data_IF_028178959589
#
_entry.id   IF_028178959589
#
_cell.length_a   1.000
_cell.length_b   1.000
_cell.length_c   1.000
_cell.angle_alpha   90.00
_cell.angle_beta   90.00
_cell.angle_gamma   90.00
#
_symmetry.space_group_name_H-M   'P 1'
#
loop_
_entity.id
_entity.type
_entity.pdbx_description
1 polymer ?
#
# COMPACT_ATOMS: atom_id res chain seq x y z
N UNK A 1 -23.59 23.91 62.59
CA UNK A 1 -23.55 24.26 61.13
C UNK A 1 -21.47 23.64 61.23
N UNK A 2 -20.91 23.01 61.08
CA UNK A 2 -19.88 22.71 60.96
C UNK A 2 -19.28 23.18 59.49
N UNK A 3 -18.89 23.98 58.97
CA UNK A 3 -18.20 24.39 57.84
C UNK A 3 -17.03 23.92 57.62
N UNK A 4 -17.15 22.54 57.78
CA UNK A 4 -15.98 21.30 57.21
C UNK A 4 -15.53 21.54 55.65
N UNK A 5 -14.61 21.79 55.15
CA UNK A 5 -14.40 21.80 53.97
C UNK A 5 -15.00 20.51 53.00
N UNK A 6 -14.93 19.13 54.11
CA UNK A 6 -15.28 17.85 53.36
C UNK A 6 -16.90 18.18 53.30
N UNK A 7 -17.25 18.93 53.60
CA UNK A 7 -18.86 19.19 53.29
C UNK A 7 -19.10 19.75 51.89
N UNK A 8 -18.07 20.44 51.27
CA UNK A 8 -18.01 20.99 50.21
C UNK A 8 -17.61 20.61 48.90
N UNK A 9 -17.34 19.05 48.92
CA UNK A 9 -16.36 18.18 47.60
C UNK A 9 -18.35 17.87 46.90
N UNK A 10 -19.08 17.72 46.73
CA UNK A 10 -20.21 17.51 46.14
C UNK A 10 -20.70 18.80 45.16
N UNK A 11 -20.19 19.89 45.72
CA UNK A 11 -20.20 21.50 45.24
C UNK A 11 -19.89 21.39 43.57
N UNK A 12 -17.95 20.60 43.87
CA UNK A 12 -17.29 20.78 42.72
C UNK A 12 -17.53 19.67 41.32
N UNK A 13 -17.71 18.89 41.86
CA UNK A 13 -18.86 17.99 40.87
C UNK A 13 -19.79 18.71 39.82
N UNK A 14 -20.54 19.95 39.84
CA UNK A 14 -21.82 20.18 39.48
C UNK A 14 -20.93 21.65 38.17
N UNK A 15 -19.33 21.31 38.17
CA UNK A 15 -19.16 21.92 36.55
C UNK A 15 -19.01 23.52 36.69
N UNK A 16 -19.31 23.95 37.29
CA UNK A 16 -19.24 25.60 37.82
C UNK A 16 -18.69 25.58 38.74
N UNK A 17 -16.99 26.13 38.72
CA UNK A 17 -16.08 26.50 39.80
C UNK A 17 -17.03 28.20 40.18
N UNK A 18 -17.86 28.46 39.67
CA UNK A 18 -19.06 29.61 40.04
C UNK A 18 -19.44 29.52 41.64
N UNK A 19 -19.23 28.06 41.99
CA UNK A 19 -20.00 28.08 43.14
C UNK A 19 -19.01 27.70 44.25
N UNK A 20 -17.69 27.41 43.56
CA UNK A 20 -16.41 27.38 44.72
C UNK A 20 -15.74 28.71 44.99
N UNK A 21 -15.85 29.38 43.89
CA UNK A 21 -15.44 31.19 44.20
C UNK A 21 -16.34 31.73 45.13
N UNK A 22 -18.18 31.54 45.48
CA UNK A 22 -18.85 32.09 45.60
C UNK A 22 -18.79 31.52 47.16
N UNK A 23 -18.49 30.15 47.58
CA UNK A 23 -18.90 29.51 48.69
C UNK A 23 -17.20 30.00 49.56
N UNK A 24 -16.48 29.68 48.61
CA UNK A 24 -14.93 30.58 49.26
C UNK A 24 -14.92 32.38 50.17
N UNK A 25 -15.78 32.97 49.22
CA UNK A 25 -15.98 34.38 49.12
C UNK A 25 -16.91 34.24 50.36
N UNK A 26 -17.60 34.04 50.42
CA UNK A 26 -18.61 33.98 51.93
C UNK A 26 -18.09 33.11 53.04
N UNK A 27 -17.27 32.55 52.99
CA UNK A 27 -16.38 32.17 54.17
C UNK A 27 -15.57 33.07 54.48
N UNK A 28 -15.01 33.85 53.61
CA UNK A 28 -14.10 34.72 54.37
C UNK A 28 -14.57 35.85 54.81
N UNK A 29 -15.87 36.29 54.76
CA UNK A 29 -16.47 37.60 54.69
C UNK A 29 -17.29 37.15 56.02
N UNK A 30 -17.52 35.74 56.76
CA UNK A 30 -17.81 35.52 57.89
C UNK A 30 -16.83 35.12 58.83
N UNK A 31 -15.58 34.72 58.66
CA UNK A 31 -14.41 35.20 59.30
C UNK A 31 -14.20 36.58 59.40
N UNK A 32 -13.97 37.43 58.76
CA UNK A 32 -13.58 38.80 59.07
C UNK A 32 -14.64 39.34 60.19
N UNK A 33 -16.02 39.20 59.87
CA UNK A 33 -17.49 39.33 60.83
C UNK A 33 -16.84 39.22 62.23
N UNK A 34 -16.86 37.48 62.38
CA UNK A 34 -16.76 37.40 63.53
C UNK A 34 -15.27 37.77 64.21
N UNK A 35 -14.05 38.05 63.66
CA UNK A 35 -12.78 38.60 63.80
C UNK A 35 -13.28 40.30 64.53
N UNK A 36 -13.86 40.98 63.91
CA UNK A 36 -14.33 42.03 64.28
C UNK A 36 -14.98 42.11 65.61
N UNK A 37 -16.21 41.00 65.72
CA UNK A 37 -16.66 40.92 67.29
C UNK A 37 -15.71 40.38 67.97
N UNK A 38 -15.44 39.71 67.96
CA UNK A 38 -14.05 39.08 69.33
C UNK A 38 -13.16 40.42 69.24
N UNK A 39 -12.84 40.99 68.50
CA UNK A 39 -11.99 42.74 68.50
C UNK A 39 -12.63 43.47 69.92
N UNK A 40 -13.72 43.44 69.33
CA UNK A 40 -14.56 44.57 70.17
C UNK A 40 -14.66 43.83 71.58
N UNK A 41 -15.13 42.77 71.78
CA UNK A 41 -15.19 42.07 73.24
C UNK A 41 -14.12 41.53 73.93
N UNK A 42 -13.00 41.18 73.66
CA UNK A 42 -11.67 40.93 74.20
C UNK A 42 -10.32 41.95 73.49
N UNK A 43 -10.66 42.58 72.92
CA UNK A 43 -9.11 43.32 72.17
C UNK A 43 -8.39 43.88 73.34
N UNK A 44 -7.00 44.53 72.43
CA UNK A 44 -6.21 44.93 73.37
C UNK A 44 -6.36 46.49 74.17
N UNK A 45 -7.02 47.37 73.09
CA UNK A 45 -7.49 48.44 73.85
C UNK A 45 -8.88 48.56 73.78
N UNK A 46 -9.87 49.42 74.52
CA UNK A 46 -11.11 49.59 75.10
C UNK A 46 -12.24 48.60 74.32
N UNK A 47 -11.55 47.18 74.75
CA UNK A 47 -12.07 46.08 74.70
C UNK A 47 -13.69 46.38 76.03
N UNK A 48 -14.86 45.57 75.44
CA UNK A 48 -16.02 45.72 76.46
C UNK A 48 -15.93 45.06 77.93
N UNK A 49 -14.66 43.90 77.59
CA UNK A 49 -14.51 42.95 78.53
C UNK A 49 -13.56 43.93 79.89
N UNK A 50 -12.59 44.60 79.12
CA UNK A 50 -11.76 45.30 79.85
C UNK A 50 -12.12 46.65 80.74
N UNK A 51 -13.35 47.07 79.79
CA UNK A 51 -14.20 48.40 80.76
C UNK A 51 -14.65 48.01 81.87
N UNK A 52 -15.60 46.55 81.42
CA UNK A 52 -16.48 46.31 82.23
C UNK A 52 -15.63 45.39 83.45
N UNK A 53 -14.56 44.75 83.81
CA UNK A 53 -13.77 45.05 84.33
C UNK A 53 -13.19 45.96 85.62
N UNK A 54 -13.02 46.96 84.90
CA UNK A 54 -12.41 48.25 85.32
C UNK A 54 -14.01 48.57 86.01
N UNK A 55 -15.35 48.32 85.93
CA UNK A 55 -16.67 48.94 86.29
C UNK A 55 -16.57 47.79 87.43
N UNK A 56 -16.38 46.65 87.59
CA UNK A 56 -16.25 46.07 88.14
C UNK A 56 -15.28 45.96 89.51
N UNK A 57 -14.10 46.16 89.38
CA UNK A 57 -13.17 46.31 90.20
C UNK A 57 -13.31 47.83 91.20
N UNK A 58 -13.75 48.77 90.30
CA UNK A 58 -14.31 50.15 91.26
C UNK A 58 -15.57 49.58 91.98
N UNK A 59 -16.81 48.97 91.51
CA UNK A 59 -18.27 48.85 92.15
C UNK A 59 -17.74 47.71 93.24
N UNK A 60 -17.04 46.78 93.35
CA UNK A 60 -15.95 45.70 94.41
C UNK A 60 -15.44 46.86 95.40
N UNK A 61 -15.09 47.28 95.00
CA UNK A 61 -14.34 48.49 96.56
C UNK A 61 -14.88 49.48 96.95
N UNK A 62 -16.04 49.95 96.53
CA UNK A 62 -16.84 50.45 97.37
C UNK A 62 -18.33 49.32 97.86
N UNK A 63 -18.21 47.91 97.70
CA UNK A 63 -19.22 47.33 98.49
C UNK A 63 -19.92 46.92 99.77
N UNK A 64 -18.80 47.60 100.16
CA UNK A 64 -18.65 47.19 101.52
C UNK A 64 -18.98 48.69 102.48
N UNK A 65 -19.88 49.33 101.66
CA UNK A 65 -20.19 50.67 102.16
C UNK A 65 -21.98 50.59 101.76
N UNK A 66 -22.50 49.79 101.39
CA UNK A 66 -24.19 49.63 100.90
C UNK A 66 -24.29 48.43 100.36
N UNK A 67 -25.42 47.57 100.86
CA UNK A 67 -26.06 46.29 100.56
C UNK A 67 -26.86 46.30 98.98
N UNK A 68 -26.84 47.59 98.51
CA UNK A 68 -27.43 47.60 97.40
C UNK A 68 -26.20 48.24 96.20
N UNK A 69 -24.96 48.88 96.26
CA UNK A 69 -23.47 48.72 95.74
C UNK A 69 -22.97 47.25 95.77
N UNK A 70 -23.28 46.36 96.46
CA UNK A 70 -22.98 44.82 96.97
C UNK A 70 -23.60 44.24 95.90
N UNK A 71 -24.96 44.07 95.54
CA UNK A 71 -25.83 43.91 94.71
C UNK A 71 -25.54 44.09 93.10
N UNK A 72 -25.41 45.37 93.02
CA UNK A 72 -24.95 45.75 91.85
C UNK A 72 -23.63 45.21 91.35
N UNK A 73 -22.37 45.05 92.14
CA UNK A 73 -21.22 44.62 92.29
C UNK A 73 -21.32 42.76 91.52
N UNK A 74 -22.22 42.01 92.47
CA UNK A 74 -22.45 40.70 91.78
C UNK A 74 -23.14 40.67 90.74
N UNK A 75 -24.14 41.76 89.98
CA UNK A 75 -24.40 42.15 88.48
C UNK A 75 -23.56 42.12 87.49
N UNK A 76 -22.48 43.71 87.92
CA UNK A 76 -21.28 43.23 87.10
C UNK A 76 -20.58 42.21 86.73
N UNK A 77 -20.00 41.21 87.92
CA UNK A 77 -19.14 39.93 88.18
C UNK A 77 -19.81 39.15 86.99
N UNK A 78 -20.83 38.78 87.15
CA UNK A 78 -21.93 37.70 86.50
C UNK A 78 -22.17 38.34 85.07
N UNK A 79 -22.14 39.32 84.50
CA UNK A 79 -22.33 39.88 83.07
C UNK A 79 -20.96 39.72 82.77
N UNK A 80 -19.80 40.33 83.60
CA UNK A 80 -18.84 39.94 83.18
C UNK A 80 -18.07 38.35 82.38
N UNK A 81 -18.58 37.75 83.29
CA UNK A 81 -18.55 36.17 83.34
C UNK A 81 -19.14 35.79 81.98
N UNK A 82 -20.59 35.84 82.02
CA UNK A 82 -21.19 35.50 80.81
C UNK A 82 -20.35 36.28 79.16
N UNK A 83 -20.06 37.79 79.64
CA UNK A 83 -19.56 38.12 78.19
C UNK A 83 -17.71 37.58 77.82
N UNK A 84 -17.40 37.20 79.03
CA UNK A 84 -15.80 36.70 78.73
C UNK A 84 -16.36 35.04 77.97
N UNK A 85 -17.31 34.84 78.64
CA UNK A 85 -17.42 33.05 77.64
C UNK A 85 -18.39 33.38 76.86
N UNK A 86 -19.01 34.42 76.33
CA UNK A 86 -19.02 34.84 74.84
C UNK A 86 -18.20 34.87 74.10
N UNK A 87 -16.88 35.73 74.21
CA UNK A 87 -15.62 36.34 74.22
C UNK A 87 -14.85 34.40 73.55
N UNK A 88 -14.70 33.71 74.47
CA UNK A 88 -14.15 32.61 74.63
C UNK A 88 -14.92 31.41 73.40
N UNK A 89 -16.07 31.25 73.44
CA UNK A 89 -16.83 31.00 71.95
C UNK A 89 -16.15 31.44 70.59
N UNK A 90 -16.75 33.21 70.53
CA UNK A 90 -16.43 33.37 69.74
C UNK A 90 -14.85 33.40 69.08
N UNK A 91 -13.91 33.00 69.68
CA UNK A 91 -12.54 32.91 69.77
C UNK A 91 -12.52 31.49 68.93
N UNK A 92 -13.07 30.32 69.83
CA UNK A 92 -13.18 28.92 69.30
C UNK A 92 -13.88 28.91 68.07
N UNK A 93 -15.01 29.62 67.43
CA UNK A 93 -15.85 29.86 66.37
C UNK A 93 -14.44 29.96 65.29
N UNK A 94 -13.60 30.92 65.73
CA UNK A 94 -12.74 31.96 64.74
C UNK A 94 -11.72 31.06 64.47
N UNK A 95 -11.09 29.79 65.26
CA UNK A 95 -9.95 28.67 65.14
C UNK A 95 -10.75 28.19 64.83
N UNK A 96 -12.21 27.45 64.65
CA UNK A 96 -13.12 26.37 63.77
C UNK A 96 -12.74 26.94 62.03
N UNK A 97 -12.83 28.57 62.21
CA UNK A 97 -12.99 29.22 60.51
C UNK A 97 -11.70 28.91 60.13
N UNK A 98 -10.08 28.38 60.58
CA UNK A 98 -9.18 28.35 60.09
C UNK A 98 -9.25 27.65 58.25
N UNK A 99 -9.10 27.88 57.40
CA UNK A 99 -9.13 27.24 56.14
C UNK A 99 -6.87 27.50 55.66
N UNK A 100 -7.17 25.97 56.27
CA UNK A 100 -6.01 25.27 55.38
C UNK A 100 -5.34 26.15 54.28
N UNK A 101 -4.30 26.92 54.42
CA UNK A 101 -4.03 27.60 53.30
C UNK A 101 -3.54 26.58 51.83
N UNK A 102 -2.31 25.68 52.08
CA UNK A 102 -2.03 24.40 51.77
C UNK A 102 -3.01 23.49 51.51
N UNK A 103 -3.84 23.37 51.58
CA UNK A 103 -5.18 22.46 50.92
C UNK A 103 -5.88 23.32 50.04
N UNK A 104 -6.43 24.75 50.44
CA UNK A 104 -7.40 25.46 49.54
C UNK A 104 -5.89 26.01 48.57
N UNK A 105 -4.62 25.86 48.38
CA UNK A 105 -3.83 25.98 47.20
C UNK A 105 -3.95 24.74 46.16
N UNK A 106 -3.78 23.63 46.84
CA UNK A 106 -3.77 22.43 46.15
C UNK A 106 -5.23 22.29 45.58
N UNK A 107 -6.30 22.47 46.32
CA UNK A 107 -7.52 22.20 45.45
C UNK A 107 -7.58 23.57 44.41
N UNK A 108 -7.09 24.80 44.44
CA UNK A 108 -7.07 25.82 43.55
C UNK A 108 -6.12 24.98 41.81
N UNK A 109 -5.15 24.53 42.36
CA UNK A 109 -4.37 23.86 41.12
C UNK A 109 -5.09 23.02 40.19
N UNK A 110 -5.99 22.16 41.44
CA UNK A 110 -6.85 20.73 40.47
C UNK A 110 -7.57 21.69 39.93
N UNK A 111 -8.33 22.54 40.48
CA UNK A 111 -9.38 23.37 39.69
C UNK A 111 -9.34 23.76 38.28
N UNK A 112 -8.27 24.38 38.19
CA UNK A 112 -7.17 25.23 37.19
C UNK A 112 -7.07 24.28 36.07
N UNK A 113 -6.60 23.23 36.60
CA UNK A 113 -6.47 22.05 35.79
C UNK A 113 -7.20 21.52 34.76
N UNK A 114 -8.28 21.20 35.51
CA UNK A 114 -9.44 20.83 35.18
C UNK A 114 -10.17 22.09 33.94
N UNK A 115 -10.28 23.20 34.71
CA UNK A 115 -10.88 24.22 33.70
C UNK A 115 -9.96 24.24 32.54
N UNK A 116 -8.74 24.26 32.79
CA UNK A 116 -8.08 24.56 31.37
C UNK A 116 -8.26 23.43 30.26
N UNK A 117 -9.06 21.59 30.86
CA UNK A 117 -8.67 20.97 29.91
C UNK A 117 -10.53 21.34 29.40
N UNK A 118 -11.42 22.01 30.21
CA UNK A 118 -12.91 22.15 29.51
C UNK A 118 -12.45 23.11 28.67
N UNK A 119 -11.56 24.04 28.74
CA UNK A 119 -11.18 25.64 27.93
C UNK A 119 -10.48 24.58 26.26
N UNK A 120 -9.61 23.74 26.70
CA UNK A 120 -8.98 22.99 25.49
C UNK A 120 -9.77 22.54 24.57
N UNK A 121 -11.29 21.39 24.98
CA UNK A 121 -11.76 20.31 24.55
C UNK A 121 -12.75 21.37 24.66
N UNK A 122 -13.49 22.79 24.80
CA UNK A 122 -14.33 23.48 24.34
C UNK A 122 -15.33 22.68 25.12
N UNK A 123 -15.79 22.13 26.25
CA UNK A 123 -16.73 21.11 27.00
C UNK A 123 -16.86 22.19 28.08
N UNK A 124 -18.12 21.53 28.78
CA UNK A 124 -18.81 22.03 29.67
C UNK A 124 -19.01 21.23 31.08
N UNK A 125 -18.97 19.79 30.89
CA UNK A 125 -19.29 19.18 32.22
C UNK A 125 -17.81 18.23 32.57
N UNK A 126 -17.86 17.84 33.28
CA UNK A 126 -16.73 16.57 33.69
C UNK A 126 -16.93 15.04 33.02
N UNK A 127 -18.55 15.32 32.63
CA UNK A 127 -19.29 13.82 32.24
C UNK A 127 -18.60 13.76 30.86
N UNK A 128 -18.78 14.94 29.84
CA UNK A 128 -17.78 15.32 28.46
C UNK A 128 -16.23 15.10 28.45
N UNK A 129 -15.38 15.22 29.36
CA UNK A 129 -14.48 15.03 29.71
C UNK A 129 -14.29 13.83 29.86
N UNK A 130 -14.61 12.77 30.34
CA UNK A 130 -14.61 11.56 30.28
C UNK A 130 -15.29 10.47 29.15
N UNK A 131 -15.97 10.90 28.75
CA UNK A 131 -16.09 10.88 26.99
C UNK A 131 -15.06 11.41 26.12
N UNK A 132 -14.86 12.16 26.17
CA UNK A 132 -13.26 12.74 25.62
C UNK A 132 -12.16 11.69 25.71
N UNK A 133 -11.96 11.52 26.86
CA UNK A 133 -10.69 10.13 27.46
C UNK A 133 -10.77 9.25 27.18
N UNK A 134 -12.34 8.45 26.96
CA UNK A 134 -13.00 6.97 26.14
C UNK A 134 -12.32 6.67 24.73
N UNK A 135 -12.90 7.94 24.15
CA UNK A 135 -12.73 8.05 22.79
C UNK A 135 -11.02 8.16 22.71
N UNK A 136 -10.11 8.95 23.27
CA UNK A 136 -8.62 8.50 22.70
C UNK A 136 -8.63 7.76 23.11
N UNK A 137 -8.59 7.04 23.96
CA UNK A 137 -8.25 5.79 24.12
C UNK A 137 -8.61 4.39 23.31
N UNK A 138 -10.39 4.82 22.66
CA UNK A 138 -10.07 4.03 21.98
C UNK A 138 -9.59 4.17 20.48
N UNK A 139 -9.42 5.24 20.05
CA UNK A 139 -8.18 5.98 19.00
C UNK A 139 -6.53 4.95 19.43
N UNK A 140 -6.16 5.36 20.58
CA UNK A 140 -4.72 4.93 20.81
C UNK A 140 -5.22 3.53 21.03
N UNK A 141 -5.82 2.89 20.98
CA UNK A 141 -5.99 1.15 21.53
C UNK A 141 -6.20 0.83 19.96
N UNK A 142 -7.20 0.86 18.89
CA UNK A 142 -7.02 1.20 17.27
C UNK A 142 -5.37 1.36 16.70
N UNK A 143 -5.13 2.30 17.01
CA UNK A 143 -3.72 2.69 16.15
C UNK A 143 -2.01 1.74 17.15
N UNK A 144 -2.47 1.33 17.81
CA UNK A 144 -1.46 0.43 18.31
C UNK A 144 -1.46 -1.09 17.75
N UNK A 145 -3.11 -1.29 17.92
CA UNK A 145 -3.26 -2.67 17.21
C UNK A 145 -2.62 -2.43 15.22
N UNK A 146 -3.26 -1.36 14.56
CA UNK A 146 -2.72 -1.14 13.48
C UNK A 146 -1.26 -1.50 13.18
N UNK A 147 -0.42 -0.64 14.52
CA UNK A 147 0.78 -1.02 14.05
C UNK A 147 1.23 -2.18 14.34
N UNK A 148 0.93 -3.30 15.18
CA UNK A 148 1.09 -4.81 14.92
C UNK A 148 0.55 -5.18 13.76
N UNK A 149 -0.45 -4.84 13.06
CA UNK A 149 -0.89 -5.52 12.45
C UNK A 149 -0.02 -5.00 10.97
N UNK A 150 0.40 -4.21 10.82
CA UNK A 150 1.48 -3.62 10.09
C UNK A 150 3.14 -4.05 10.07
N UNK A 151 3.48 -4.12 11.16
CA UNK A 151 4.57 -5.21 11.60
C UNK A 151 4.59 -6.74 11.30
N UNK A 152 3.14 -7.10 11.30
CA UNK A 152 2.97 -8.62 10.80
C UNK A 152 3.10 -8.87 9.26
N UNK A 153 2.29 -7.40 8.58
CA UNK A 153 2.53 -8.11 7.18
C UNK A 153 3.48 -7.20 6.67
N UNK A 154 4.16 -6.53 6.99
CA UNK A 154 5.44 -6.33 6.46
C UNK A 154 6.54 -7.43 6.67
N UNK A 155 6.86 -8.35 7.80
CA UNK A 155 6.98 -9.44 8.43
C UNK A 155 6.84 -10.54 6.92
N UNK A 156 5.41 -10.37 6.64
CA UNK A 156 5.17 -11.86 5.65
C UNK A 156 4.92 -11.18 4.33
N UNK A 157 5.32 -9.92 4.09
CA UNK A 157 5.91 -9.01 2.34
C UNK A 157 7.27 -9.23 2.24
N UNK A 158 7.90 -9.43 3.35
CA UNK A 158 9.64 -10.07 3.10
C UNK A 158 9.71 -11.39 2.80
N UNK A 159 8.87 -12.06 3.70
CA UNK A 159 8.83 -13.54 3.36
C UNK A 159 8.57 -14.19 1.92
N UNK A 160 7.31 -12.93 1.53
CA UNK A 160 7.23 -13.34 -0.08
C UNK A 160 7.70 -12.96 -1.12
N UNK A 161 8.68 -12.05 -0.69
CA UNK A 161 10.00 -11.19 -1.33
C UNK A 161 10.91 -11.96 -1.65
N UNK A 162 11.46 -12.85 -0.40
CA UNK A 162 12.26 -13.68 -1.17
C UNK A 162 11.90 -15.04 -1.63
N UNK A 163 10.75 -15.91 -1.35
CA UNK A 163 10.22 -16.43 -2.27
C UNK A 163 10.23 -16.62 -3.77
N UNK A 164 9.50 -15.28 -3.64
CA UNK A 164 9.30 -15.22 -5.18
C UNK A 164 11.22 -14.74 -6.04
N UNK A 165 11.77 -14.57 -5.19
CA UNK A 165 13.16 -13.46 -5.84
C UNK A 165 13.80 -15.18 -6.26
N UNK A 166 13.95 -16.07 -5.09
CA UNK A 166 14.22 -17.20 -5.22
C UNK A 166 13.35 -18.26 -6.89
N UNK A 167 12.14 -18.32 -6.67
CA UNK A 167 11.74 -18.79 -7.84
C UNK A 167 11.84 -18.23 -9.51
N UNK A 168 12.28 -16.81 -9.10
CA UNK A 168 12.17 -16.48 -10.55
C UNK A 168 13.78 -16.49 -10.99
N UNK A 169 14.57 -16.49 -10.01
CA UNK A 169 16.36 -17.02 -10.33
C UNK A 169 16.19 -18.27 -10.76
N UNK A 170 15.25 -19.21 -10.22
CA UNK A 170 15.66 -20.67 -10.03
C UNK A 170 14.95 -21.17 -12.30
N UNK A 171 13.96 -19.97 -11.99
CA UNK A 171 13.50 -20.18 -13.69
C UNK A 171 14.75 -19.49 -14.33
N UNK A 172 15.05 -18.29 -13.98
CA UNK A 172 16.30 -17.30 -14.83
C UNK A 172 17.37 -18.70 -15.35
N UNK A 173 18.13 -19.30 -14.35
CA UNK A 173 18.88 -20.09 -14.29
C UNK A 173 18.89 -21.72 -15.63
N UNK A 174 17.13 -22.33 -15.26
CA UNK A 174 16.72 -23.17 -16.19
C UNK A 174 16.50 -22.51 -17.39
N UNK A 175 16.45 -20.81 -17.64
CA UNK A 175 16.60 -20.59 -19.14
C UNK A 175 17.78 -20.45 -19.55
N UNK A 176 18.76 -20.35 -18.96
CA UNK A 176 20.60 -19.92 -19.40
C UNK A 176 20.57 -21.31 -20.05
N UNK A 177 20.40 -22.06 -19.27
CA UNK A 177 20.86 -23.49 -19.27
C UNK A 177 20.46 -24.33 -21.26
N UNK A 178 18.88 -23.73 -21.30
CA UNK A 178 18.58 -24.29 -22.83
C UNK A 178 19.05 -23.25 -23.90
N UNK A 179 19.26 -22.11 -23.81
CA UNK A 179 19.92 -20.86 -24.71
C UNK A 179 20.53 -21.50 -25.68
N UNK A 180 21.78 -22.09 -25.46
CA UNK A 180 22.89 -22.57 -25.98
C UNK A 180 22.41 -23.39 -27.36
N UNK A 181 21.59 -24.82 -26.80
CA UNK A 181 21.14 -25.58 -27.17
C UNK A 181 19.92 -25.25 -28.18
N UNK A 182 19.32 -24.03 -28.25
CA UNK A 182 18.51 -23.31 -28.72
C UNK A 182 19.22 -22.72 -29.81
N UNK A 183 20.40 -21.70 -29.46
CA UNK A 183 20.68 -21.30 -30.16
C UNK A 183 21.86 -21.96 -31.33
N UNK A 184 22.45 -22.91 -30.89
CA UNK A 184 22.79 -23.95 -31.85
C UNK A 184 21.97 -24.64 -32.64
N UNK A 185 20.90 -25.18 -32.04
CA UNK A 185 20.38 -25.60 -33.29
C UNK A 185 19.73 -24.70 -34.08
N UNK A 186 19.12 -23.62 -34.01
CA UNK A 186 18.62 -22.63 -35.00
C UNK A 186 19.74 -22.61 -35.99
N UNK A 187 21.23 -21.94 -35.45
CA UNK A 187 22.43 -21.68 -36.65
C UNK A 187 22.87 -22.80 -37.48
N UNK A 188 22.30 -24.12 -36.91
CA UNK A 188 22.62 -25.06 -38.14
C UNK A 188 20.98 -25.41 -39.01
N UNK A 189 19.68 -25.09 -38.53
CA UNK A 189 18.82 -24.68 -39.20
C UNK A 189 19.31 -23.50 -40.68
N UNK A 190 19.37 -22.84 -40.12
CA UNK A 190 19.77 -21.63 -40.49
C UNK A 190 20.54 -21.15 -41.61
N UNK A 191 21.59 -22.45 -41.52
CA UNK A 191 22.58 -22.79 -42.66
C UNK A 191 22.48 -23.60 -43.65
N UNK A 192 21.36 -24.67 -43.29
CA UNK A 192 20.91 -25.54 -44.23
C UNK A 192 20.10 -24.55 -44.92
N UNK A 193 19.15 -23.63 -44.60
CA UNK A 193 18.28 -22.51 -44.93
C UNK A 193 19.08 -21.21 -45.77
N UNK A 194 20.39 -21.47 -46.21
CA UNK A 194 21.59 -20.44 -47.30
C UNK A 194 21.94 -19.75 -46.09
N UNK A 195 21.93 -19.36 -45.04
CA UNK A 195 22.53 -18.14 -44.07
C UNK A 195 23.78 -18.83 -43.62
N UNK A 196 24.54 -19.19 -44.77
CA UNK A 196 25.57 -19.99 -44.04
C UNK A 196 26.80 -19.23 -42.84
N UNK A 197 26.44 -17.80 -42.39
CA UNK A 197 27.30 -17.44 -41.84
C UNK A 197 25.85 -16.67 -40.48
N UNK A 198 25.43 -17.34 -40.76
CA UNK A 198 24.44 -17.06 -39.51
C UNK A 198 24.72 -16.99 -38.03
N UNK A 199 24.68 -16.31 -37.03
CA UNK A 199 24.64 -15.83 -35.76
C UNK A 199 23.63 -16.17 -34.91
N UNK A 200 23.39 -16.57 -34.12
CA UNK A 200 21.66 -16.38 -33.21
C UNK A 200 22.00 -17.15 -32.28
N UNK A 201 21.69 -15.99 -31.10
CA UNK A 201 21.52 -16.66 -29.78
C UNK A 201 20.80 -16.08 -29.02
N UNK A 202 20.81 -16.59 -27.58
CA UNK A 202 19.61 -15.97 -27.00
C UNK A 202 20.17 -15.39 -25.63
N UNK A 203 20.06 -14.04 -25.16
CA UNK A 203 20.34 -13.23 -23.94
C UNK A 203 18.99 -13.32 -22.87
N UNK A 204 19.33 -12.95 -22.06
CA UNK A 204 18.75 -12.39 -20.58
C UNK A 204 19.10 -11.16 -19.93
N UNK A 205 18.53 -10.47 -20.06
CA UNK A 205 18.48 -9.09 -19.26
C UNK A 205 17.85 -9.48 -17.81
N UNK A 206 18.54 -9.45 -16.60
CA UNK A 206 17.72 -9.25 -15.20
C UNK A 206 17.32 -7.94 -15.01
N UNK A 207 15.79 -8.20 -14.65
CA UNK A 207 14.88 -7.17 -14.05
C UNK A 207 15.16 -6.68 -12.55
N UNK A 208 15.34 -5.64 -11.69
CA UNK A 208 15.27 -5.30 -10.60
C UNK A 208 14.29 -5.86 -9.82
N UNK A 209 12.79 -6.46 -10.36
CA UNK A 209 12.05 -7.03 -9.41
C UNK A 209 11.41 -7.61 -10.63
N UNK A 210 10.84 -9.36 -9.85
CA UNK A 210 10.12 -9.98 -11.17
C UNK A 210 8.87 -9.49 -11.10
N UNK A 211 8.65 -9.95 -12.81
CA UNK A 211 7.52 -9.74 -13.36
C UNK A 211 6.85 -10.62 -13.40
N UNK A 212 5.24 -10.99 -13.83
CA UNK A 212 4.75 -12.07 -14.30
C UNK A 212 5.17 -12.87 -14.65
N UNK A 213 6.04 -12.79 -15.96
CA UNK A 213 7.12 -13.40 -16.51
C UNK A 213 8.47 -13.95 -15.92
N UNK A 214 9.11 -13.35 -14.54
CA UNK A 214 9.82 -13.77 -14.00
C UNK A 214 10.65 -12.81 -14.11
N UNK A 215 12.26 -12.87 -13.91
CA UNK A 215 13.13 -11.83 -13.97
C UNK A 215 13.99 -11.49 -15.48
N UNK A 216 13.56 -12.46 -16.14
CA UNK A 216 14.44 -12.34 -17.29
C UNK A 216 13.69 -11.26 -18.06
N UNK A 217 13.89 -10.08 -19.15
CA UNK A 217 13.67 -9.83 -20.32
C UNK A 217 14.81 -11.32 -21.41
N UNK A 218 13.55 -11.90 -22.07
CA UNK A 218 14.62 -12.47 -22.81
C UNK A 218 14.60 -11.98 -24.78
N UNK A 219 16.04 -12.05 -25.26
CA UNK A 219 15.81 -11.33 -26.36
C UNK A 219 16.57 -12.34 -27.11
N UNK A 220 16.25 -11.84 -28.08
CA UNK A 220 16.53 -13.24 -29.59
C UNK A 220 17.73 -12.31 -30.69
N UNK A 221 18.51 -13.38 -30.59
CA UNK A 221 20.08 -11.86 -30.91
C UNK A 221 20.05 -12.59 -32.77
N UNK A 222 20.53 -12.08 -33.56
CA UNK A 222 20.46 -12.03 -34.99
C UNK A 222 21.49 -11.54 -35.71
N UNK A 223 22.24 -12.23 -36.42
CA UNK A 223 23.33 -11.61 -38.05
C UNK A 223 23.35 -12.74 -39.33
N UNK A 224 22.97 -11.99 -40.11
CA UNK A 224 23.23 -12.84 -40.95
C UNK A 224 24.66 -13.04 -41.67
N UNK A 225 25.90 -12.36 -41.24
CA UNK A 225 26.94 -11.88 -41.41
C UNK A 225 27.73 -12.17 -40.14
N UNK A 226 28.85 -12.61 -40.08
CA UNK A 226 29.67 -13.30 -39.59
C UNK A 226 30.71 -11.88 -38.69
N UNK A 227 30.36 -10.86 -39.87
CA UNK A 227 31.39 -9.58 -39.45
C UNK A 227 30.54 -8.65 -38.91
N UNK A 228 29.13 -8.63 -39.29
CA UNK A 228 28.49 -7.87 -38.14
C UNK A 228 28.04 -8.27 -36.86
N UNK A 229 27.54 -7.67 -36.25
CA UNK A 229 27.60 -7.72 -34.75
C UNK A 229 26.07 -8.37 -34.86
N UNK A 230 25.19 -9.16 -33.83
CA UNK A 230 24.33 -10.02 -33.74
C UNK A 230 23.37 -8.54 -33.20
N UNK A 231 21.91 -8.30 -33.92
CA UNK A 231 21.32 -7.76 -33.34
C UNK A 231 20.09 -8.19 -32.89
N UNK A 232 19.28 -6.89 -32.15
CA UNK A 232 17.26 -8.00 -31.76
C UNK A 232 16.86 -8.28 -33.25
N UNK A 233 16.24 -9.32 -33.54
CA UNK A 233 15.88 -9.77 -34.50
C UNK A 233 15.08 -9.10 -35.26
N UNK A 234 13.77 -8.25 -34.34
CA UNK A 234 13.22 -7.33 -34.99
C UNK A 234 13.28 -6.22 -35.19
N UNK A 235 15.13 -6.12 -35.29
CA UNK A 235 15.62 -4.71 -35.60
C UNK A 235 16.64 -5.06 -37.17
N UNK A 236 16.53 -6.49 -37.73
CA UNK A 236 17.80 -7.10 -38.53
C UNK A 236 17.55 -7.23 -39.84
N UNK A 237 16.23 -8.43 -39.07
CA UNK A 237 16.01 -9.32 -40.73
C UNK A 237 15.78 -9.06 -41.29
N UNK A 238 15.89 -8.84 -42.57
CA UNK A 238 14.95 -8.67 -44.26
C UNK A 238 13.32 -9.35 -43.77
N UNK A 239 12.45 -9.07 -44.28
CA UNK A 239 11.50 -10.00 -44.56
C UNK A 239 11.84 -11.47 -44.91
N UNK A 240 12.48 -11.67 -45.89
CA UNK A 240 12.31 -13.54 -46.12
C UNK A 240 13.24 -13.74 -45.12
N UNK A 241 14.59 -13.31 -44.28
CA UNK A 241 15.42 -14.10 -43.52
C UNK A 241 14.75 -14.20 -42.32
N UNK A 242 13.58 -12.93 -41.71
CA UNK A 242 12.43 -13.45 -40.50
C UNK A 242 11.81 -14.50 -41.06
N UNK A 243 11.45 -14.85 -41.93
CA UNK A 243 10.27 -15.83 -42.71
C UNK A 243 11.15 -17.24 -42.16
N UNK A 244 12.21 -17.30 -42.48
CA UNK A 244 13.15 -18.26 -42.22
C UNK A 244 13.57 -18.60 -40.97
N UNK A 245 13.76 -17.49 -39.93
CA UNK A 245 13.91 -17.51 -38.71
C UNK A 245 12.81 -18.08 -37.66
N UNK A 246 11.72 -17.91 -38.50
CA UNK A 246 10.31 -18.02 -37.45
C UNK A 246 10.08 -19.90 -38.38
N UNK A 247 10.33 -20.04 -39.17
CA UNK A 247 10.62 -21.15 -39.99
C UNK A 247 11.20 -22.04 -38.78
N UNK A 248 12.52 -21.73 -38.55
CA UNK A 248 13.24 -22.77 -37.35
C UNK A 248 12.96 -22.59 -36.08
N UNK A 249 12.48 -21.43 -35.83
CA UNK A 249 11.82 -20.92 -34.18
C UNK A 249 11.00 -22.12 -34.31
N UNK A 250 9.59 -21.94 -35.60
CA UNK A 250 8.55 -23.00 -35.54
C UNK A 250 8.70 -24.35 -35.52
N UNK A 251 9.37 -24.88 -36.57
CA UNK A 251 10.34 -26.02 -36.11
C UNK A 251 10.34 -26.58 -34.87
N UNK A 252 11.24 -25.99 -34.22
CA UNK A 252 11.35 -26.19 -32.79
C UNK A 252 10.71 -26.35 -31.74
N UNK A 253 9.41 -25.26 -31.55
CA UNK A 253 8.39 -25.23 -31.06
C UNK A 253 6.95 -26.48 -31.34
N UNK A 254 7.41 -26.79 -32.61
CA UNK A 254 6.15 -27.51 -33.18
C UNK A 254 6.29 -29.37 -32.45
N UNK A 255 7.53 -29.21 -32.17
CA UNK A 255 8.11 -31.00 -31.64
C UNK A 255 7.75 -30.95 -30.32
N UNK A 256 7.16 -29.58 -29.95
CA UNK A 256 6.34 -29.56 -28.04
C UNK A 256 5.43 -29.14 -28.07
N UNK A 257 4.31 -28.66 -29.06
CA UNK A 257 3.36 -27.41 -29.57
C UNK A 257 2.37 -28.70 -30.35
N UNK A 258 1.45 -28.61 -30.29
CA UNK A 258 0.11 -28.50 -31.26
C UNK A 258 -0.90 -27.99 -31.69
N UNK A 259 0.33 -27.24 -32.56
CA UNK A 259 -0.15 -25.77 -33.65
C UNK A 259 -0.60 -26.74 -34.56
N UNK A 260 -2.01 -26.51 -35.07
CA UNK A 260 -2.84 -27.85 -35.92
C UNK A 260 -2.04 -27.42 -37.49
N UNK A 261 -2.34 -25.72 -37.72
CA UNK A 261 -2.39 -25.05 -39.09
C UNK A 261 -1.09 -23.91 -39.27
N UNK A 262 -0.41 -24.38 -40.20
CA UNK A 262 0.95 -23.55 -40.23
C UNK A 262 0.74 -22.58 -41.51
N UNK A 263 0.94 -21.43 -41.66
CA UNK A 263 0.81 -21.05 -42.92
C UNK A 263 1.82 -19.87 -43.32
N UNK A 264 2.72 -20.27 -44.46
CA UNK A 264 3.63 -19.41 -44.75
C UNK A 264 3.56 -18.69 -45.96
N UNK A 265 3.67 -17.51 -45.93
CA UNK A 265 4.17 -16.32 -47.30
C UNK A 265 5.04 -15.64 -47.80
N UNK A 266 5.45 -15.91 -48.31
CA UNK A 266 7.08 -14.70 -48.65
C UNK A 266 8.04 -15.76 -48.66
N UNK A 267 8.24 -16.87 -48.07
CA UNK A 267 9.60 -17.56 -47.13
C UNK A 267 10.30 -17.75 -48.30
N UNK A 268 10.50 -17.47 -49.17
CA UNK A 268 10.63 -18.17 -50.53
C UNK A 268 11.78 -17.09 -51.24
N UNK A 269 11.64 -15.89 -50.41
CA UNK A 269 12.29 -15.01 -50.99
C UNK A 269 13.72 -14.65 -51.19
N UNK A 270 14.38 -14.78 -52.28
CA UNK A 270 15.54 -15.01 -52.32
C UNK A 270 16.39 -15.74 -52.35
N UNK A 271 15.69 -16.94 -52.73
CA UNK A 271 16.45 -18.37 -52.07
C UNK A 271 15.97 -19.11 -53.67
N UNK A 272 16.82 -19.77 -53.67
CA UNK A 272 17.06 -20.85 -55.17
C UNK A 272 17.89 -21.77 -55.27
N UNK A 273 17.32 -23.08 -55.87
CA UNK A 273 17.99 -24.24 -56.00
C UNK A 273 18.22 -25.04 -54.70
N UNK A 274 18.91 -25.70 -54.68
CA UNK A 274 19.07 -26.95 -53.38
C UNK A 274 18.87 -26.17 -52.18
N UNK A 275 18.94 -25.04 -51.94
CA UNK A 275 18.26 -24.17 -50.80
C UNK A 275 16.76 -24.17 -50.90
N UNK A 276 15.99 -24.05 -51.69
CA UNK A 276 14.60 -24.26 -51.86
C UNK A 276 14.03 -25.54 -51.85
N UNK A 277 14.95 -26.51 -51.96
CA UNK A 277 14.54 -28.04 -51.94
C UNK A 277 14.56 -28.11 -50.26
N UNK A 278 15.74 -27.72 -49.60
CA UNK A 278 15.91 -28.04 -48.45
C UNK A 278 14.65 -27.47 -47.15
N UNK A 279 14.29 -26.06 -48.11
CA UNK A 279 13.35 -25.97 -47.60
C UNK A 279 11.86 -26.29 -47.33
N UNK A 280 11.75 -26.99 -48.59
CA UNK A 280 10.39 -27.89 -48.71
C UNK A 280 10.50 -29.12 -48.45
N UNK A 281 11.71 -29.71 -47.57
CA UNK A 281 11.90 -30.84 -46.86
C UNK A 281 11.36 -30.58 -45.82
N UNK A 282 11.59 -29.27 -45.15
CA UNK A 282 11.62 -29.10 -43.90
C UNK A 282 10.26 -28.78 -43.65
N UNK A 283 9.22 -27.87 -44.46
CA UNK A 283 7.91 -28.01 -44.55
C UNK A 283 7.63 -29.39 -44.51
N UNK A 284 7.65 -29.92 -45.34
CA UNK A 284 7.49 -31.56 -45.66
C UNK A 284 7.13 -32.76 -44.23
N UNK A 285 8.53 -32.36 -43.51
CA UNK A 285 8.60 -32.81 -42.40
C UNK A 285 7.66 -32.09 -41.36
N UNK A 286 7.59 -30.97 -41.53
CA UNK A 286 6.03 -30.31 -40.63
C UNK A 286 5.11 -30.99 -40.60
N UNK A 287 4.82 -30.78 -42.20
CA UNK A 287 3.47 -31.54 -42.23
C UNK A 287 2.80 -32.72 -42.23
N UNK A 288 3.99 -33.70 -41.78
CA UNK A 288 3.53 -34.90 -41.22
C UNK A 288 2.81 -35.07 -40.08
N UNK A 289 2.92 -33.88 -39.30
CA UNK A 289 2.18 -34.09 -37.57
C UNK A 289 0.82 -32.84 -37.74
N UNK A 290 0.87 -32.26 -39.00
CA UNK A 290 -0.11 -30.83 -38.98
C UNK A 290 -0.02 -30.04 -40.43
N UNK A 291 -1.03 -29.45 -41.08
CA UNK A 291 -1.46 -28.68 -41.88
C UNK A 291 -0.66 -27.53 -42.17
N UNK A 292 -0.26 -27.86 -43.35
CA UNK A 292 1.28 -26.90 -43.85
C UNK A 292 0.51 -26.11 -45.03
N UNK A 293 0.29 -24.91 -45.08
CA UNK A 293 0.15 -24.12 -46.19
C UNK A 293 1.02 -23.08 -46.58
N UNK A 294 1.70 -23.57 -47.87
CA UNK A 294 2.74 -22.29 -48.17
C UNK A 294 2.46 -21.73 -49.61
N UNK A 295 2.42 -20.27 -49.57
CA UNK A 295 2.25 -19.60 -50.90
C UNK A 295 3.77 -19.53 -51.44
N UNK A 296 3.71 -20.29 -52.67
CA UNK A 296 4.64 -20.20 -53.50
C UNK A 296 5.04 -19.78 -54.94
N UNK A 297 6.30 -19.78 -55.03
CA UNK A 297 6.52 -19.17 -56.91
C UNK A 297 8.02 -20.26 -57.55
N UNK A 298 8.44 -21.28 -56.33
CA UNK A 298 9.50 -22.24 -56.73
C UNK A 298 9.20 -23.40 -56.86
N UNK A 299 9.27 -24.04 -57.39
CA UNK A 299 9.01 -25.04 -58.20
C UNK A 299 9.58 -26.38 -57.04
N UNK A 300 10.57 -25.99 -56.67
CA UNK A 300 11.18 -27.24 -55.49
C UNK A 300 10.02 -26.86 -54.21
N UNK A 301 9.47 -25.94 -53.87
CA UNK A 301 9.00 -25.90 -52.62
C UNK A 301 7.37 -26.76 -52.84
N UNK A 302 7.24 -26.03 -54.03
CA UNK A 302 5.85 -26.53 -54.57
C UNK A 302 5.40 -28.12 -55.15
N UNK A 303 7.16 -28.69 -55.57
CA UNK A 303 6.40 -29.86 -55.90
C UNK A 303 6.61 -30.70 -54.37
N UNK A 304 7.32 -30.28 -53.07
CA UNK A 304 7.08 -31.11 -51.87
C UNK A 304 6.00 -31.06 -51.55
N UNK A 305 4.65 -30.49 -51.99
CA UNK A 305 3.42 -30.04 -50.86
C UNK A 305 2.78 -31.35 -51.53
N UNK A 306 1.64 -32.12 -50.37
CA UNK A 306 0.81 -33.13 -50.55
C UNK A 306 -0.17 -33.04 -51.90
N UNK A 307 -0.81 -31.62 -51.44
CA UNK A 307 -1.68 -30.91 -52.51
C UNK A 307 -1.12 -30.11 -53.30
N UNK A 308 -1.32 -29.54 -54.30
CA UNK A 308 -0.64 -28.35 -55.20
C UNK A 308 -1.97 -27.74 -55.71
N UNK A 309 -2.65 -26.34 -55.42
CA UNK A 309 -3.33 -25.27 -55.77
C UNK A 309 -2.72 -24.45 -56.62
N UNK A 310 -3.24 -24.31 -57.35
CA UNK A 310 -2.68 -23.27 -58.71
C UNK A 310 -3.89 -22.07 -58.61
N UNK A 311 -3.25 -20.83 -58.17
CA UNK A 311 -3.98 -19.74 -58.07
C UNK A 311 -4.46 -19.36 -59.68
N UNK A 312 -5.42 -18.49 -60.18
CA UNK A 312 -5.54 -18.39 -61.72
C UNK A 312 -6.36 -17.02 -61.46
N UNK A 313 -6.38 -16.13 -62.21
CA UNK A 313 -7.00 -14.72 -62.64
C UNK A 313 -7.69 -15.05 -63.69
N UNK A 314 -9.23 -15.22 -64.24
CA UNK A 314 -10.25 -14.68 -64.87
C UNK A 314 -10.64 -13.31 -65.18
N UNK A 315 -10.54 -12.56 -66.48
CA UNK A 315 -11.01 -11.92 -66.63
C UNK A 315 -11.91 -11.78 -67.76
N UNK A 316 -12.96 -11.59 -66.88
CA UNK A 316 -14.71 -11.75 -67.42
C UNK A 316 -15.20 -10.42 -66.85
N UNK A 317 -15.01 -9.70 -68.42
CA UNK A 317 -15.81 -8.19 -68.03
C UNK A 317 -14.76 -7.22 -67.57
N UNK A 318 -15.53 -6.35 -66.74
CA UNK A 318 -14.89 -5.19 -65.78
C UNK A 318 -14.54 -5.95 -64.55
N UNK A 319 -14.63 -7.28 -64.13
CA UNK A 319 -14.09 -7.58 -62.99
C UNK A 319 -13.38 -8.83 -63.06
N UNK A 320 -11.66 -8.47 -62.53
CA UNK A 320 -10.71 -9.50 -62.26
C UNK A 320 -11.50 -10.56 -60.90
N UNK A 321 -11.35 -11.93 -61.33
CA UNK A 321 -12.20 -12.93 -60.14
C UNK A 321 -10.77 -13.73 -60.53
N UNK A 322 -10.15 -14.11 -59.25
CA UNK A 322 -9.27 -15.03 -58.90
C UNK A 322 -9.76 -16.24 -57.87
N UNK A 323 -9.44 -17.18 -58.23
CA UNK A 323 -9.98 -18.43 -58.18
C UNK A 323 -8.73 -19.80 -57.59
N UNK A 324 -9.08 -20.77 -57.20
CA UNK A 324 -8.04 -21.45 -56.86
C UNK A 324 -8.80 -23.32 -57.39
N UNK A 325 -7.63 -23.34 -58.30
CA UNK A 325 -7.83 -25.08 -59.32
C UNK A 325 -7.00 -25.99 -58.16
N UNK A 326 -7.39 -26.95 -57.82
CA UNK A 326 -6.52 -27.89 -57.42
C UNK A 326 -6.19 -28.90 -58.30
N UNK A 327 -4.97 -29.17 -58.30
CA UNK A 327 -4.09 -29.79 -59.61
C UNK A 327 -4.31 -31.21 -59.84
N UNK A 328 -4.46 -32.22 -60.33
CA UNK A 328 -3.99 -33.45 -60.67
C UNK A 328 -2.78 -33.92 -60.81
N UNK A 329 -2.38 -35.21 -60.91
CA UNK A 329 -1.52 -35.50 -61.11
C UNK A 329 -0.70 -34.75 -62.37
N UNK A 330 -0.96 -35.03 -63.34
CA UNK A 330 -0.20 -34.50 -64.63
C UNK A 330 -0.60 -32.90 -64.80
N UNK A 331 -1.37 -32.13 -63.92
CA UNK A 331 -1.61 -31.07 -64.29
C UNK A 331 -0.11 -30.54 -63.55
N UNK A 332 -0.42 -31.06 -62.10
CA UNK A 332 1.08 -30.97 -61.63
C UNK A 332 2.12 -30.77 -62.02
N UNK A 333 2.56 -31.83 -63.16
CA UNK A 333 3.89 -31.59 -63.69
C UNK A 333 4.09 -30.10 -64.75
N UNK A 334 2.65 -30.45 -65.53
CA UNK A 334 2.78 -29.18 -66.77
C UNK A 334 3.10 -27.86 -65.57
N UNK A 335 2.07 -27.74 -64.65
CA UNK A 335 2.48 -26.61 -63.70
C UNK A 335 3.78 -25.97 -63.31
N UNK A 336 4.37 -27.55 -62.84
CA UNK A 336 5.89 -27.36 -62.43
C UNK A 336 6.66 -27.04 -63.48
N UNK A 337 6.42 -27.78 -64.64
CA UNK A 337 7.17 -27.61 -65.77
C UNK A 337 6.97 -25.89 -66.09
N UNK A 338 5.98 -26.12 -65.99
CA UNK A 338 5.85 -24.06 -66.13
C UNK A 338 6.30 -23.11 -65.77
N UNK A 339 6.33 -23.52 -64.26
CA UNK A 339 7.33 -22.88 -62.65
C UNK A 339 8.91 -22.89 -63.47
N UNK A 340 9.38 -24.11 -63.97
CA UNK A 340 10.88 -24.34 -64.33
C UNK A 340 10.99 -23.54 -65.57
N UNK A 341 10.61 -23.18 -66.90
CA UNK A 341 10.58 -23.01 -68.19
C UNK A 341 10.13 -21.70 -68.54
N UNK A 342 9.65 -21.06 -67.54
CA UNK A 342 8.12 -19.58 -67.32
C UNK A 342 7.43 -19.97 -68.74
N UNK A 343 7.82 -19.06 -70.19
CA UNK A 343 6.78 -18.80 -71.24
C UNK A 343 6.37 -19.73 -71.74
N UNK A 344 7.42 -20.87 -71.80
CA UNK A 344 7.12 -22.46 -73.26
C UNK A 344 7.50 -23.48 -72.19
N UNK A 345 6.80 -24.24 -72.17
CA UNK A 345 6.57 -24.97 -71.44
C UNK A 345 7.47 -26.48 -72.81
N UNK A 346 8.94 -26.99 -71.89
CA UNK A 346 9.60 -27.83 -73.27
C UNK A 346 9.64 -29.53 -72.53
N UNK A 347 9.75 -30.26 -73.11
CA UNK A 347 9.83 -31.81 -72.35
C UNK A 347 11.14 -31.81 -71.74
N UNK A 348 12.17 -31.05 -71.89
CA UNK A 348 13.12 -31.58 -70.50
C UNK A 348 12.59 -30.49 -69.43
N UNK A 349 11.82 -29.46 -69.14
CA UNK A 349 11.16 -28.86 -68.19
C UNK A 349 10.02 -29.90 -67.35
N UNK A 350 9.51 -31.05 -68.35
CA UNK A 350 8.48 -31.84 -67.84
C UNK A 350 9.19 -32.92 -67.50
N UNK A 351 10.29 -33.76 -67.82
CA UNK A 351 11.37 -34.43 -67.32
C UNK A 351 11.78 -33.83 -66.17
N UNK A 352 12.15 -32.65 -65.80
CA UNK A 352 13.09 -32.43 -64.72
C UNK A 352 11.81 -31.86 -63.38
N UNK A 353 10.38 -31.48 -64.07
CA UNK A 353 9.24 -31.57 -62.95
C UNK A 353 8.59 -33.17 -62.22
N UNK A 354 8.89 -34.25 -63.31
CA UNK A 354 8.85 -35.11 -62.87
C UNK A 354 9.96 -36.11 -62.17
N UNK A 355 11.60 -35.18 -62.11
CA UNK A 355 12.56 -35.91 -61.35
C UNK A 355 11.78 -35.28 -60.10
N UNK A 356 11.66 -34.28 -59.99
CA UNK A 356 11.25 -33.11 -58.20
C UNK A 356 10.21 -34.25 -57.86
N UNK A 357 9.08 -34.14 -58.48
CA UNK A 357 8.00 -35.02 -57.53
C UNK A 357 8.57 -36.39 -57.42
N UNK A 358 9.20 -37.25 -58.16
CA UNK A 358 10.19 -38.92 -57.57
C UNK A 358 10.93 -38.29 -56.74
N UNK A 359 11.70 -37.43 -56.40
CA UNK A 359 12.59 -37.23 -55.22
C UNK A 359 12.13 -36.98 -54.04
N UNK A 360 10.74 -37.27 -53.93
CA UNK A 360 9.82 -37.11 -52.38
C UNK A 360 9.74 -38.44 -51.89
N UNK A 361 10.06 -39.82 -52.26
CA UNK A 361 9.83 -40.91 -52.56
C UNK A 361 11.45 -41.49 -52.08
#
# INVERSE_FOLDING_TARGET
MNLHIDGMLPLIIDGTGKDFDKIKNQAEDLKMAVYEVNQLLAGNENSILNNLRECDNVMEKLATKSVYIKSLSQRYGSVFIELKDIADETESLLNDLEFDPSRLQVLNEKLDAVNSLFNKFRISSFEELLEIEAEFEDKINVAKALEIETEQLNEVLKTQEKEILKKANELSEKRSLVFGKIGESTVKMLQNLGISNAQFYLTNEKLNFPEEHGIDIVEFMFSANKNIPANKVSETASGGELSRIMLCLKSHISSETLIPTLIFDEIDTGVSGEIADKMGSIMQDLARDRQVISITHLPQVAARGNQHYKVVKNEEGEKSQTSLLLLNNEDRIEELAAMLSGSKITDAARNQAKLLLKSIN
#
